data_IF_624079500627
#
_entry.id   IF_624079500627
#
_cell.length_a   1.000
_cell.length_b   1.000
_cell.length_c   1.000
_cell.angle_alpha   90.00
_cell.angle_beta   90.00
_cell.angle_gamma   90.00
#
_symmetry.space_group_name_H-M   'P 1'
#
loop_
_entity.id
_entity.type
_entity.pdbx_description
1 polymer ?
#
# COMPACT_ATOMS: atom_id res chain seq x y z
N UNK A 1 -67.13 -38.99 8.21
CA UNK A 1 -66.31 -40.81 7.88
C UNK A 1 -65.67 -40.45 6.58
N UNK A 2 -64.27 -39.95 6.09
CA UNK A 2 -63.54 -40.34 5.34
C UNK A 2 -63.36 -39.14 4.04
N UNK A 3 -62.21 -38.63 3.21
CA UNK A 3 -60.96 -38.94 3.66
C UNK A 3 -60.16 -37.66 2.96
N UNK A 4 -58.60 -37.63 3.81
CA UNK A 4 -57.58 -36.92 2.93
C UNK A 4 -57.39 -36.85 1.59
N UNK A 5 -57.31 -35.14 0.71
CA UNK A 5 -56.69 -34.91 0.23
C UNK A 5 -55.45 -33.79 0.77
N UNK A 6 -54.33 -34.44 1.32
CA UNK A 6 -53.01 -33.84 1.39
C UNK A 6 -52.71 -33.13 0.14
N UNK A 7 -52.81 -31.70 -0.26
CA UNK A 7 -52.17 -31.33 -1.20
C UNK A 7 -51.81 -29.60 -1.51
N UNK A 8 -50.46 -29.83 -1.00
CA UNK A 8 -49.29 -28.93 -1.55
C UNK A 8 -48.99 -27.12 -1.02
N UNK A 9 -49.19 -27.54 -0.04
CA UNK A 9 -48.35 -26.03 0.40
C UNK A 9 -46.84 -26.18 1.18
N UNK A 10 -45.96 -26.89 0.61
CA UNK A 10 -44.72 -26.75 1.53
C UNK A 10 -44.10 -25.53 0.26
N UNK A 11 -43.32 -24.75 1.02
CA UNK A 11 -43.09 -23.94 -0.24
C UNK A 11 -43.59 -22.30 -0.19
N UNK A 12 -42.86 -21.54 0.54
CA UNK A 12 -43.65 -20.20 0.44
C UNK A 12 -42.92 -19.58 1.65
N UNK A 13 -42.33 -19.51 3.11
CA UNK A 13 -41.86 -18.54 3.52
C UNK A 13 -40.52 -19.06 4.69
N UNK A 14 -39.61 -19.48 3.63
CA UNK A 14 -37.99 -19.01 3.46
C UNK A 14 -38.25 -17.60 2.59
N UNK A 15 -38.24 -16.86 3.49
CA UNK A 15 -38.01 -15.39 2.96
C UNK A 15 -36.38 -15.61 2.61
N UNK A 16 -35.50 -16.20 1.56
CA UNK A 16 -34.27 -16.07 1.30
C UNK A 16 -34.30 -14.11 1.19
N UNK A 17 -33.67 -13.87 2.00
CA UNK A 17 -32.49 -12.63 2.38
C UNK A 17 -32.35 -12.32 0.55
N UNK A 18 -32.76 -11.98 -0.47
CA UNK A 18 -32.23 -11.16 -1.56
C UNK A 18 -31.49 -10.04 -1.95
N UNK A 19 -31.16 -9.80 -0.37
CA UNK A 19 -30.12 -8.34 -0.80
C UNK A 19 -29.00 -9.39 -1.27
N UNK A 20 -28.67 -8.91 -2.20
CA UNK A 20 -27.37 -8.97 -2.99
C UNK A 20 -26.53 -8.68 -1.69
N UNK A 21 -25.46 -9.91 -2.06
CA UNK A 21 -24.07 -9.44 -0.94
C UNK A 21 -23.39 -8.51 -1.39
N UNK A 22 -23.92 -7.07 -0.19
CA UNK A 22 -22.93 -5.56 -0.50
C UNK A 22 -21.68 -6.39 -0.44
N UNK A 23 -20.79 -6.68 -1.82
CA UNK A 23 -19.63 -6.72 -1.70
C UNK A 23 -18.45 -5.63 -1.07
N UNK A 24 -18.11 -6.27 0.10
CA UNK A 24 -17.00 -5.53 1.06
C UNK A 24 -16.45 -4.84 0.08
N UNK A 25 -16.08 -3.45 -0.03
CA UNK A 25 -15.72 -2.16 -0.82
C UNK A 25 -14.15 -2.93 -0.76
N UNK A 26 -13.59 -2.95 -2.17
CA UNK A 26 -12.37 -3.82 -2.69
C UNK A 26 -11.21 -3.27 -1.49
N UNK A 27 -10.95 -3.76 -0.27
CA UNK A 27 -9.89 -2.96 -0.04
C UNK A 27 -8.63 -2.61 -1.46
N UNK A 28 -8.33 -1.40 -1.15
CA UNK A 28 -7.51 -0.89 -2.50
C UNK A 28 -6.17 -1.78 -1.94
N UNK A 29 -5.64 -2.45 -3.04
CA UNK A 29 -4.59 -3.32 -2.46
C UNK A 29 -3.53 -2.35 -2.25
N UNK A 30 -2.57 -2.26 -0.98
CA UNK A 30 -1.46 -1.51 -1.30
C UNK A 30 -0.98 -1.75 -2.17
N UNK A 31 -0.55 -0.68 -3.06
CA UNK A 31 -0.11 -0.94 -4.10
C UNK A 31 1.71 -0.65 -3.56
N UNK A 32 2.32 -1.22 -4.41
CA UNK A 32 4.25 -1.41 -4.43
C UNK A 32 4.94 -1.39 -5.81
N UNK A 33 5.10 -0.09 -5.33
CA UNK A 33 6.02 0.10 -7.19
C UNK A 33 7.30 -0.74 -6.34
N UNK A 34 8.23 -1.49 -7.60
CA UNK A 34 8.98 -2.09 -7.08
C UNK A 34 10.64 -1.32 -7.33
N UNK A 35 11.83 -1.79 -6.50
CA UNK A 35 13.11 -1.33 -6.54
C UNK A 35 13.46 -0.02 -7.81
N UNK A 36 12.81 1.03 -7.09
CA UNK A 36 13.42 2.74 -7.51
C UNK A 36 14.91 3.05 -6.99
N UNK A 37 15.38 3.73 -7.51
CA UNK A 37 16.84 4.01 -7.74
C UNK A 37 15.91 5.71 -6.67
N UNK A 38 16.89 5.75 -5.17
CA UNK A 38 16.08 6.76 -4.80
C UNK A 38 17.71 7.26 -4.04
N UNK A 39 17.95 8.69 -4.13
CA UNK A 39 19.47 9.27 -3.66
C UNK A 39 19.36 10.33 -2.82
N UNK A 40 19.36 10.22 -1.49
CA UNK A 40 19.49 11.09 -0.34
C UNK A 40 20.01 12.10 -0.81
N UNK A 41 19.17 13.53 -0.87
CA UNK A 41 20.41 14.78 -0.83
C UNK A 41 19.84 15.82 0.38
N UNK A 42 20.26 15.25 1.87
CA UNK A 42 19.64 16.05 2.87
C UNK A 42 21.33 16.99 2.83
N UNK A 43 21.23 18.32 3.14
CA UNK A 43 22.27 19.25 3.66
C UNK A 43 22.20 19.22 5.26
N UNK A 44 24.07 19.08 5.83
CA UNK A 44 23.94 19.69 7.08
C UNK A 44 24.17 18.66 8.04
N UNK A 45 24.00 17.36 7.74
CA UNK A 45 24.27 16.17 8.86
C UNK A 45 24.98 14.68 8.63
N UNK A 46 26.53 15.21 8.65
CA UNK A 46 27.39 14.12 8.34
C UNK A 46 27.18 12.30 8.94
N UNK A 47 26.27 12.47 9.59
CA UNK A 47 25.60 11.03 10.48
C UNK A 47 24.75 10.27 9.19
N UNK A 48 24.19 11.04 7.94
CA UNK A 48 23.79 10.36 7.35
C UNK A 48 24.37 9.73 6.13
N UNK A 49 24.19 8.64 5.70
CA UNK A 49 24.84 7.79 5.17
C UNK A 49 24.35 8.30 3.24
N UNK A 50 25.37 8.93 2.59
CA UNK A 50 25.07 8.93 1.48
C UNK A 50 25.61 8.22 0.19
N UNK A 51 24.59 8.13 -0.73
CA UNK A 51 24.58 7.01 -1.53
C UNK A 51 23.27 6.92 -2.47
N UNK A 52 23.16 5.91 -3.32
CA UNK A 52 22.02 5.25 -3.61
C UNK A 52 21.09 3.83 -3.48
N UNK A 53 19.62 4.25 -2.60
CA UNK A 53 18.99 3.47 -1.83
C UNK A 53 18.05 2.82 -3.47
N UNK A 54 18.05 1.59 -3.04
CA UNK A 54 17.29 0.92 -3.90
C UNK A 54 15.83 0.65 -2.74
N UNK A 55 14.65 1.31 -3.07
CA UNK A 55 13.66 1.47 -2.27
C UNK A 55 12.41 0.85 -2.88
N UNK A 56 11.16 0.07 -2.69
CA UNK A 56 10.26 -0.07 -2.62
C UNK A 56 9.20 0.73 -1.96
N UNK A 57 8.45 1.07 -2.60
CA UNK A 57 7.24 2.25 -2.20
C UNK A 57 5.43 1.20 -1.93
N UNK A 58 5.44 0.94 -0.87
CA UNK A 58 3.82 0.57 -0.77
C UNK A 58 2.90 1.30 -0.15
N UNK A 59 2.11 2.16 -0.59
CA UNK A 59 1.29 3.15 -0.56
C UNK A 59 -0.02 3.09 -1.33
N UNK A 60 -1.04 4.08 -0.70
CA UNK A 60 -2.23 4.24 -1.49
C UNK A 60 -2.05 5.07 -2.17
N UNK A 61 -1.34 5.88 -2.50
CA UNK A 61 -0.76 7.52 -3.22
C UNK A 61 -0.03 6.46 -4.31
N UNK A 62 0.73 5.82 -3.95
CA UNK A 62 1.15 4.48 -5.35
C UNK A 62 0.23 4.65 -6.90
N UNK A 63 0.53 5.02 -7.83
CA UNK A 63 -0.62 5.28 -8.96
C UNK A 63 -1.88 6.24 -9.15
N UNK A 64 -1.36 7.23 -8.07
CA UNK A 64 -2.52 8.46 -7.60
C UNK A 64 -1.68 9.47 -7.86
N UNK A 65 -0.42 9.53 -7.33
CA UNK A 65 0.72 10.64 -7.12
C UNK A 65 1.81 10.22 -8.23
N UNK A 66 2.55 11.26 -8.79
CA UNK A 66 3.65 11.30 -9.77
C UNK A 66 4.87 10.97 -8.32
N UNK A 67 5.59 10.07 -9.22
CA UNK A 67 6.64 9.29 -8.44
C UNK A 67 7.77 10.45 -7.84
N UNK A 68 7.82 11.37 -8.47
CA UNK A 68 8.80 13.16 -8.10
C UNK A 68 8.02 13.30 -6.79
N UNK A 69 6.63 13.72 -6.76
CA UNK A 69 6.14 14.17 -5.37
C UNK A 69 6.60 13.15 -4.47
N UNK A 70 6.38 11.91 -4.77
CA UNK A 70 6.31 10.36 -3.42
C UNK A 70 7.92 10.92 -2.94
N UNK A 71 8.85 11.14 -4.00
CA UNK A 71 10.05 11.33 -3.59
C UNK A 71 10.75 12.62 -2.81
N UNK A 72 10.18 13.44 -2.88
CA UNK A 72 10.37 14.27 -2.47
C UNK A 72 10.08 14.43 -1.03
N UNK A 73 8.38 13.74 -0.27
CA UNK A 73 7.82 13.58 0.65
C UNK A 73 9.09 12.24 1.42
N UNK A 74 9.63 11.32 1.00
CA UNK A 74 10.61 10.63 1.41
C UNK A 74 11.68 11.61 1.80
N UNK A 75 12.45 12.52 0.58
CA UNK A 75 12.89 13.36 0.89
C UNK A 75 13.09 13.96 2.17
N UNK A 76 12.35 14.64 2.05
CA UNK A 76 11.85 15.70 3.59
C UNK A 76 11.73 14.89 4.60
N UNK A 77 11.35 13.56 4.41
CA UNK A 77 11.15 12.94 6.03
C UNK A 77 12.40 12.28 6.53
N UNK A 78 13.25 11.74 5.29
CA UNK A 78 14.73 11.07 5.84
C UNK A 78 15.35 12.28 5.93
N UNK A 79 15.19 13.52 5.48
CA UNK A 79 16.29 14.58 5.94
C UNK A 79 15.50 15.25 7.37
N UNK A 80 14.61 15.29 7.76
CA UNK A 80 14.07 15.30 9.45
C UNK A 80 14.39 14.67 10.37
N UNK A 81 13.99 12.85 9.68
CA UNK A 81 14.13 12.35 10.63
C UNK A 81 15.32 10.95 10.75
N UNK A 82 15.69 11.15 9.60
CA UNK A 82 17.63 10.56 9.68
C UNK A 82 16.69 8.77 9.60
N UNK A 83 15.60 8.65 8.86
CA UNK A 83 15.02 7.24 8.86
C UNK A 83 13.99 7.48 7.81
N UNK A 84 13.58 6.38 6.91
CA UNK A 84 12.85 6.26 6.39
C UNK A 84 11.18 6.13 6.45
N UNK A 85 10.36 6.77 5.49
CA UNK A 85 8.98 6.46 6.41
C UNK A 85 8.44 5.05 6.44
N UNK A 86 7.05 4.94 6.89
CA UNK A 86 7.13 3.00 7.24
C UNK A 86 6.43 2.86 5.94
N UNK A 87 5.73 3.28 4.77
CA UNK A 87 5.36 2.71 3.23
C UNK A 87 6.62 2.50 2.89
N UNK A 88 8.06 2.73 3.09
CA UNK A 88 9.28 2.51 2.21
C UNK A 88 10.33 1.62 2.86
N UNK A 89 10.47 0.32 1.87
CA UNK A 89 10.88 -0.74 2.16
C UNK A 89 12.40 -0.69 1.81
N UNK A 90 13.85 -0.12 2.34
CA UNK A 90 14.76 -0.55 1.72
C UNK A 90 15.33 -2.05 1.21
N UNK A 91 15.77 -2.02 0.11
CA UNK A 91 16.22 -3.23 -0.47
C UNK A 91 17.53 -3.32 -0.64
N UNK A 92 18.04 -2.76 -1.04
CA UNK A 92 19.77 -2.45 -1.34
C UNK A 92 20.22 -0.98 -0.59
N UNK A 93 21.16 -0.94 -0.35
CA UNK A 93 22.14 0.65 -0.13
C UNK A 93 22.84 0.33 -1.13
N UNK A 94 23.55 1.18 -1.93
CA UNK A 94 24.96 1.41 -2.42
C UNK A 94 25.19 2.18 -2.19
N UNK A 95 26.38 2.63 -1.30
CA UNK A 95 27.21 3.76 -0.79
C UNK A 95 27.72 4.53 -2.00
N UNK A 96 27.16 6.03 -1.85
CA UNK A 96 27.66 6.59 -2.64
C UNK A 96 29.54 6.65 -2.65
N UNK A 97 30.12 6.68 -3.64
CA UNK A 97 31.67 7.10 -3.65
C UNK A 97 31.57 8.73 -3.20
N UNK A 98 31.66 9.20 -1.82
CA UNK A 98 31.95 10.66 -1.77
C UNK A 98 33.75 10.70 -2.22
N UNK A 99 34.27 11.05 -3.60
CA UNK A 99 35.80 11.68 -3.62
C UNK A 99 35.21 12.48 -2.03
N UNK A 100 36.60 12.71 -1.32
CA UNK A 100 36.49 13.57 -0.07
C UNK A 100 36.08 13.39 1.21
N UNK A 101 36.39 12.99 2.21
CA UNK A 101 37.39 13.94 2.84
C UNK A 101 36.81 15.07 3.49
#
# INVERSE_FOLDING_TARGET
MKKLMLMGALLLSVGAFAQKPIEPPIYDPVKCTLDLEFVTRCIGDPSRLSGTYIIQICSTSVGKVPHERIFEWIQDYYCENNTFPSYVTVKRFIPGFTPYQ
#
